data_IF_516410159764
#
_entry.id   IF_516410159764
#
_cell.length_a   1.000
_cell.length_b   1.000
_cell.length_c   1.000
_cell.angle_alpha   90.00
_cell.angle_beta   90.00
_cell.angle_gamma   90.00
#
_symmetry.space_group_name_H-M   'P 1'
#
loop_
_entity.id
_entity.type
_entity.pdbx_description
1 polymer ?
#
# COMPACT_ATOMS: atom_id res chain seq x y z
N UNK A 1 -14.55 3.00 -25.32
CA UNK A 1 -15.13 1.96 -24.54
C UNK A 1 -14.82 2.74 -22.86
N UNK A 2 -16.01 3.36 -22.47
CA UNK A 2 -15.93 3.91 -20.85
C UNK A 2 -14.58 3.50 -20.02
N UNK A 3 -14.33 2.33 -20.14
CA UNK A 3 -13.44 1.87 -18.58
C UNK A 3 -11.83 2.26 -19.57
N UNK A 4 -11.45 1.84 -20.82
CA UNK A 4 -10.69 2.06 -21.35
C UNK A 4 -10.21 3.58 -21.20
N UNK A 5 -11.52 4.72 -21.54
CA UNK A 5 -11.15 5.91 -21.58
C UNK A 5 -10.58 6.75 -20.01
N UNK A 6 -11.36 6.11 -19.35
CA UNK A 6 -10.69 6.42 -17.64
C UNK A 6 -9.62 5.83 -17.57
N UNK A 7 -9.67 5.34 -17.49
CA UNK A 7 -7.93 4.34 -17.16
C UNK A 7 -6.70 5.34 -17.76
N UNK A 8 -6.89 5.64 -19.07
CA UNK A 8 -5.99 6.54 -19.71
C UNK A 8 -5.97 7.80 -19.39
N UNK A 9 -7.74 8.82 -19.20
CA UNK A 9 -7.34 9.59 -18.36
C UNK A 9 -7.10 9.61 -16.79
N UNK A 10 -7.11 8.69 -16.08
CA UNK A 10 -6.37 8.47 -14.74
C UNK A 10 -4.85 8.32 -14.84
N UNK A 11 -4.47 7.49 -16.02
CA UNK A 11 -2.63 7.75 -15.88
C UNK A 11 -2.22 8.97 -16.02
N UNK A 12 -2.82 9.58 -17.22
CA UNK A 12 -2.34 10.79 -17.41
C UNK A 12 -2.39 11.89 -16.50
N UNK A 13 -3.58 11.67 -15.20
CA UNK A 13 -3.29 12.68 -14.14
C UNK A 13 -2.61 11.76 -13.29
N UNK A 14 -1.67 10.86 -12.72
CA UNK A 14 -0.89 10.84 -12.30
C UNK A 14 0.04 10.71 -12.59
N UNK A 15 0.30 10.95 -14.05
CA UNK A 15 1.77 11.12 -14.87
C UNK A 15 2.11 12.83 -14.13
N UNK A 16 0.84 13.87 -14.14
CA UNK A 16 1.14 14.84 -13.68
C UNK A 16 1.61 15.10 -12.57
N UNK A 17 1.55 13.94 -11.31
CA UNK A 17 1.71 14.02 -10.18
C UNK A 17 2.50 13.15 -9.73
N UNK A 18 3.93 12.77 -10.11
CA UNK A 18 4.55 11.26 -9.90
C UNK A 18 5.04 10.87 -8.84
N UNK A 19 4.50 11.41 -7.53
CA UNK A 19 4.51 10.70 -6.03
C UNK A 19 3.30 9.44 -6.04
N UNK A 20 2.37 10.49 -6.58
CA UNK A 20 0.68 9.34 -6.96
C UNK A 20 0.75 8.13 -7.43
N UNK A 21 0.21 7.62 -7.44
CA UNK A 21 -0.11 5.63 -7.89
C UNK A 21 -0.89 5.00 -7.58
N UNK A 22 -1.48 4.26 -8.37
CA UNK A 22 -2.35 3.59 -8.70
C UNK A 22 -2.54 2.20 -7.23
N UNK A 23 -3.20 2.04 -6.86
CA UNK A 23 -3.44 0.71 -6.11
C UNK A 23 -4.80 0.12 -6.54
N UNK A 24 -5.73 0.15 -6.66
CA UNK A 24 -6.74 -0.24 -7.44
C UNK A 24 -8.02 0.37 -8.12
N UNK A 25 -8.61 -0.38 -8.55
CA UNK A 25 -9.53 0.01 -10.06
C UNK A 25 -10.83 -0.71 -9.97
N UNK A 26 -11.58 -0.23 -9.61
CA UNK A 26 -12.72 -1.31 -9.64
C UNK A 26 -14.03 -0.63 -10.69
N UNK A 27 -14.94 -1.42 -11.13
CA UNK A 27 -15.65 -1.22 -12.27
C UNK A 27 -16.69 -2.30 -12.26
N UNK A 28 -18.31 -1.82 -11.71
CA UNK A 28 -19.06 -2.72 -12.00
C UNK A 28 -20.23 -2.25 -13.18
N UNK A 29 -20.97 -3.32 -13.36
CA UNK A 29 -22.06 -3.39 -14.41
C UNK A 29 -23.02 -2.38 -14.90
N UNK A 30 -23.00 -1.64 -13.67
CA UNK A 30 -23.78 -0.19 -13.75
C UNK A 30 -22.66 0.92 -13.78
N UNK A 31 -21.97 0.65 -13.99
CA UNK A 31 -20.55 1.83 -14.58
C UNK A 31 -20.58 2.68 -12.87
N UNK A 32 -20.05 1.92 -11.85
CA UNK A 32 -19.79 2.90 -10.54
C UNK A 32 -18.32 2.50 -10.70
N UNK A 33 -17.39 3.13 -10.77
CA UNK A 33 -16.01 3.30 -10.74
C UNK A 33 -15.92 3.56 -9.30
N UNK A 34 -14.62 2.99 -8.67
CA UNK A 34 -13.98 3.27 -7.40
C UNK A 34 -12.28 2.95 -7.81
N UNK A 35 -11.40 4.22 -7.72
CA UNK A 35 -10.32 4.21 -8.10
C UNK A 35 -9.81 4.27 -6.39
N UNK A 36 -9.06 3.67 -5.89
CA UNK A 36 -7.79 4.00 -4.63
C UNK A 36 -6.28 4.11 -5.21
N UNK A 37 -5.77 5.55 -4.58
CA UNK A 37 -4.49 5.59 -5.01
C UNK A 37 -3.71 5.80 -3.68
N UNK A 38 -2.52 5.75 -3.71
CA UNK A 38 -1.35 6.25 -2.97
C UNK A 38 -0.61 7.07 -2.66
N UNK A 39 -0.01 7.71 -2.42
CA UNK A 39 1.78 8.60 -2.84
C UNK A 39 2.70 7.83 -2.01
N UNK A 40 3.77 8.33 -2.70
CA UNK A 40 5.58 8.32 -1.74
C UNK A 40 4.90 8.85 -0.49
N UNK A 41 4.48 10.25 -0.49
CA UNK A 41 4.76 11.39 0.35
C UNK A 41 3.20 11.30 1.60
N UNK A 42 2.27 10.47 0.96
CA UNK A 42 1.31 10.49 1.08
C UNK A 42 -0.14 11.30 0.40
N UNK A 43 -1.53 10.86 0.15
CA UNK A 43 -2.42 11.40 -0.29
C UNK A 43 -3.24 12.33 0.61
N UNK A 44 -3.49 13.83 0.16
CA UNK A 44 -4.14 14.74 1.01
C UNK A 44 -5.76 14.59 -0.04
N UNK A 45 -6.76 15.06 0.49
CA UNK A 45 -8.22 15.32 0.44
C UNK A 45 -7.71 16.17 -1.36
N UNK A 46 -6.97 17.31 -1.54
CA UNK A 46 -6.85 17.84 -2.60
C UNK A 46 -5.98 16.72 -3.99
N UNK A 47 -5.39 15.93 -3.74
CA UNK A 47 -4.64 15.27 -4.63
C UNK A 47 -6.06 14.24 -4.86
N UNK A 48 -6.90 13.62 -3.98
CA UNK A 48 -8.04 12.69 -4.36
C UNK A 48 -8.87 13.83 -5.55
N UNK A 49 -9.53 14.46 -5.09
CA UNK A 49 -9.97 15.72 -5.47
C UNK A 49 -9.46 16.28 -7.24
N UNK A 50 -8.07 16.14 -7.27
CA UNK A 50 -7.69 16.62 -8.64
C UNK A 50 -7.97 15.36 -9.48
N UNK A 51 -7.90 14.45 -9.11
CA UNK A 51 -7.53 12.97 -10.20
C UNK A 51 -8.98 12.82 -9.94
N UNK A 52 -10.05 13.12 -9.37
CA UNK A 52 -11.10 12.68 -9.42
C UNK A 52 -11.58 13.85 -10.91
N UNK A 53 -11.33 14.78 -10.54
CA UNK A 53 -11.63 15.93 -11.69
C UNK A 53 -11.49 15.69 -13.24
N UNK A 54 -9.47 15.53 -13.18
CA UNK A 54 -9.41 14.84 -14.59
C UNK A 54 -9.72 14.02 -14.86
N UNK A 55 -10.30 12.97 -14.55
CA UNK A 55 -11.21 11.99 -15.23
C UNK A 55 -12.40 12.67 -15.40
N UNK A 56 -13.30 12.80 -14.31
CA UNK A 56 -14.20 13.48 -14.65
C UNK A 56 -14.95 14.25 -15.47
N UNK A 57 -14.31 15.54 -15.72
CA UNK A 57 -14.19 16.41 -16.61
C UNK A 57 -14.42 16.53 -18.20
N UNK A 58 -13.31 15.21 -18.38
CA UNK A 58 -13.04 15.01 -19.60
C UNK A 58 -13.85 13.63 -20.32
N UNK A 59 -14.46 13.04 -19.19
CA UNK A 59 -15.73 12.55 -20.03
C UNK A 59 -17.76 13.00 -20.21
N UNK A 60 -17.64 12.99 -21.38
CA UNK A 60 -19.20 13.10 -22.03
C UNK A 60 -20.15 12.56 -20.74
N UNK A 61 -20.91 12.86 -19.76
CA UNK A 61 -22.07 11.96 -19.40
C UNK A 61 -23.68 12.19 -20.11
N UNK A 62 -23.30 13.12 -21.04
CA UNK A 62 -24.52 12.00 -22.12
C UNK A 62 -24.44 11.22 -22.91
N UNK A 63 -22.87 10.87 -23.27
CA UNK A 63 -22.45 9.56 -23.52
C UNK A 63 -22.39 8.48 -22.76
N UNK A 64 -21.57 8.66 -21.53
CA UNK A 64 -21.48 7.92 -20.43
C UNK A 64 -22.34 8.11 -18.88
N UNK A 65 -23.28 7.23 -18.47
CA UNK A 65 -23.51 7.59 -17.16
C UNK A 65 -23.21 6.43 -16.36
N UNK A 66 -22.01 7.47 -15.48
CA UNK A 66 -21.44 7.08 -14.45
C UNK A 66 -21.43 7.52 -13.45
N UNK A 67 -20.50 6.81 -12.22
CA UNK A 67 -20.47 7.18 -10.88
C UNK A 67 -18.87 7.14 -10.79
N UNK A 68 -18.19 8.10 -9.69
CA UNK A 68 -16.73 7.78 -9.65
C UNK A 68 -16.39 8.39 -8.32
N UNK A 69 -15.44 7.55 -7.44
CA UNK A 69 -15.52 7.83 -6.67
C UNK A 69 -13.70 7.54 -6.05
N UNK A 70 -12.64 8.04 -5.92
CA UNK A 70 -11.52 8.07 -5.23
C UNK A 70 -11.07 8.21 -4.50
N UNK A 71 -10.78 7.79 -3.97
CA UNK A 71 -10.46 7.67 -2.46
C UNK A 71 -8.64 7.39 -2.41
N UNK A 72 -7.87 7.72 -1.04
CA UNK A 72 -6.35 7.32 -0.80
C UNK A 72 -6.82 5.87 -0.14
N UNK A 73 -5.48 5.12 0.09
CA UNK A 73 -5.23 4.04 0.47
C UNK A 73 -4.94 4.18 2.43
N UNK A 74 -6.04 3.88 3.16
CA UNK A 74 -5.71 4.08 4.16
C UNK A 74 -4.60 3.62 5.40
N UNK A 75 -4.60 4.29 6.45
CA UNK A 75 -3.49 3.76 7.28
C UNK A 75 -2.76 2.25 7.22
N UNK A 76 -4.57 1.55 7.51
CA UNK A 76 -4.49 0.34 8.03
C UNK A 76 -4.87 -0.47 7.05
N UNK A 77 -4.69 0.34 5.75
CA UNK A 77 -4.85 -0.85 5.14
C UNK A 77 -4.12 -1.83 4.29
N UNK A 78 -3.84 -2.56 3.95
CA UNK A 78 -3.36 -4.08 3.73
C UNK A 78 -1.97 -3.09 2.54
N UNK A 79 -0.74 -3.36 2.73
CA UNK A 79 0.02 -2.76 1.52
C UNK A 79 0.15 -4.08 0.51
N UNK A 80 0.32 -3.43 -0.50
CA UNK A 80 -0.13 -4.20 -2.00
C UNK A 80 1.19 -3.99 -3.05
N UNK A 81 2.05 -3.21 -2.97
CA UNK A 81 2.65 -3.00 -3.73
C UNK A 81 4.28 -2.72 -3.16
N UNK A 82 5.44 -2.77 -3.94
CA UNK A 82 6.57 -2.63 -3.22
C UNK A 82 6.80 -0.93 -2.78
N UNK A 83 6.11 -0.18 -3.33
CA UNK A 83 6.20 1.47 -3.85
C UNK A 83 5.39 1.53 -2.37
N UNK A 84 4.72 1.45 -2.08
CA UNK A 84 4.07 1.40 -0.76
C UNK A 84 5.22 0.81 0.66
N UNK A 85 5.78 -0.21 0.64
CA UNK A 85 6.31 -0.58 1.27
C UNK A 85 7.71 0.58 1.46
N UNK A 86 7.92 0.91 0.55
CA UNK A 86 9.31 1.69 0.52
C UNK A 86 9.13 2.85 0.87
N UNK A 87 7.92 3.74 1.31
CA UNK A 87 7.47 4.57 1.98
C UNK A 87 7.35 4.29 3.95
N UNK A 88 7.69 3.27 3.96
CA UNK A 88 7.41 2.70 4.99
C UNK A 88 8.27 2.45 5.99
N UNK A 89 9.80 2.64 5.18
CA UNK A 89 10.50 2.23 5.79
C UNK A 89 11.46 2.53 7.09
N UNK A 90 11.61 1.94 7.83
CA UNK A 90 11.97 2.87 9.68
C UNK A 90 10.32 2.52 9.94
N UNK A 91 9.42 1.74 9.53
CA UNK A 91 8.40 1.78 10.52
C UNK A 91 7.82 0.55 10.92
N UNK A 92 7.16 -0.16 11.78
CA UNK A 92 7.03 -1.83 12.13
C UNK A 92 6.08 -1.92 11.41
N UNK A 93 5.83 -2.84 10.46
CA UNK A 93 5.08 -3.81 10.21
C UNK A 93 4.31 -5.02 10.60
N UNK A 94 3.24 -5.28 10.68
CA UNK A 94 2.76 -6.90 10.81
C UNK A 94 2.23 -7.16 9.93
N UNK A 95 3.07 -8.72 9.58
CA UNK A 95 2.62 -9.81 8.31
C UNK A 95 2.24 -11.02 8.39
N UNK A 96 1.22 -11.61 7.59
CA UNK A 96 1.47 -12.93 7.66
C UNK A 96 1.74 -13.47 6.25
N UNK A 97 2.72 -15.08 6.20
CA UNK A 97 2.47 -15.67 5.14
C UNK A 97 1.82 -16.22 4.37
N UNK A 98 1.50 -16.78 3.51
CA UNK A 98 0.47 -17.79 2.89
C UNK A 98 1.12 -18.88 3.48
N UNK A 99 1.48 -19.57 4.83
CA UNK A 99 2.03 -20.74 5.17
C UNK A 99 1.53 -20.62 6.84
N UNK A 100 0.75 -19.46 6.78
CA UNK A 100 0.45 -18.70 8.30
C UNK A 100 1.32 -18.11 9.50
N UNK A 101 2.16 -18.64 8.91
CA UNK A 101 3.46 -17.55 10.09
C UNK A 101 3.06 -16.09 10.02
N UNK A 102 3.16 -15.82 11.28
CA UNK A 102 3.16 -14.17 11.66
C UNK A 102 4.56 -13.67 11.57
N UNK A 103 4.66 -12.76 11.36
CA UNK A 103 6.00 -11.40 11.55
C UNK A 103 5.59 -10.30 11.78
N UNK A 104 6.54 -9.46 12.63
CA UNK A 104 6.20 -8.41 13.77
C UNK A 104 7.53 -7.86 13.40
N UNK A 105 8.02 -6.97 13.01
CA UNK A 105 9.14 -6.37 12.91
C UNK A 105 9.35 -4.34 12.32
N UNK A 106 10.47 -4.21 12.74
CA UNK A 106 10.56 -2.87 11.60
C UNK A 106 11.36 -3.59 10.59
N UNK A 107 10.74 -2.31 8.95
CA UNK A 107 11.25 -2.72 7.77
C UNK A 107 12.56 -1.92 7.81
N UNK A 108 13.27 -2.72 7.21
CA UNK A 108 14.52 -2.21 7.42
C UNK A 108 15.22 -2.10 5.92
N UNK A 109 14.57 -2.75 4.68
CA UNK A 109 14.80 -2.68 3.89
C UNK A 109 13.79 -3.43 2.70
N UNK A 110 13.84 -2.57 1.19
CA UNK A 110 12.78 -3.02 0.00
C UNK A 110 13.96 -3.31 -1.22
N UNK A 111 13.86 -4.50 -1.70
CA UNK A 111 14.28 -4.96 -2.50
C UNK A 111 12.98 -5.21 -4.34
N UNK A 112 13.61 -5.39 -5.11
CA UNK A 112 12.89 -6.08 -6.22
C UNK A 112 11.49 -7.75 -5.97
N UNK A 113 12.40 -8.46 -5.04
CA UNK A 113 11.84 -9.39 -4.52
C UNK A 113 11.17 -10.10 -3.46
N UNK A 114 11.01 -8.46 -2.62
CA UNK A 114 11.06 -8.73 -1.09
C UNK A 114 11.35 -7.86 -0.29
N UNK A 115 10.92 -8.32 0.96
CA UNK A 115 11.48 -7.05 2.42
C UNK A 115 12.72 -7.66 3.07
N UNK A 116 13.14 -7.08 3.92
CA UNK A 116 13.59 -7.27 5.20
C UNK A 116 13.07 -6.38 6.34
N UNK A 117 13.18 -7.26 7.80
CA UNK A 117 11.88 -7.00 8.97
C UNK A 117 13.47 -7.17 9.83
N UNK A 118 13.56 -6.72 10.75
CA UNK A 118 14.27 -6.48 12.24
C UNK A 118 13.23 -6.78 13.31
N UNK A 119 13.88 -7.27 14.17
CA UNK A 119 13.09 -7.04 16.05
C UNK A 119 13.90 -7.96 16.49
N UNK A 120 13.64 -7.27 17.83
CA UNK A 120 14.46 -7.81 19.06
C UNK A 120 13.59 -9.18 19.87
N UNK A 121 14.39 -9.82 20.14
CA UNK A 121 13.87 -11.19 20.99
C UNK A 121 14.60 -11.30 22.17
N UNK A 122 13.54 -11.71 23.62
CA UNK A 122 14.02 -11.98 24.59
C UNK A 122 14.60 -13.87 24.33
N UNK A 123 15.88 -14.02 25.01
CA UNK A 123 16.13 -15.44 24.51
C UNK A 123 16.90 -15.97 24.96
N UNK A 124 17.25 -17.34 26.35
CA UNK A 124 17.91 -17.47 27.38
C UNK A 124 19.78 -17.35 27.16
N UNK A 125 20.09 -16.82 27.87
CA UNK A 125 21.55 -16.55 28.04
C UNK A 125 22.42 -17.43 27.56
N UNK A 126 23.53 -17.77 26.65
CA UNK A 126 24.12 -18.83 26.24
C UNK A 126 24.59 -19.53 27.35
N UNK A 127 25.05 -18.99 28.38
CA UNK A 127 25.80 -18.85 29.87
C UNK A 127 25.16 -18.26 30.96
N UNK A 128 25.00 -18.77 31.98
CA UNK A 128 24.36 -18.52 33.42
C UNK A 128 22.56 -18.42 33.60
N UNK A 129 22.18 -17.85 34.07
CA UNK A 129 21.04 -18.00 34.31
C UNK A 129 19.83 -16.38 33.48
N UNK A 130 18.69 -16.47 33.29
CA UNK A 130 18.27 -14.70 32.73
C UNK A 130 18.04 -15.20 31.40
N UNK A 131 17.81 -14.01 30.91
CA UNK A 131 17.55 -13.66 29.32
C UNK A 131 17.95 -12.09 28.61
N UNK A 132 18.36 -12.52 27.63
CA UNK A 132 19.70 -11.67 26.89
C UNK A 132 18.52 -10.85 25.25
N UNK A 133 18.55 -9.72 25.36
CA UNK A 133 17.96 -9.35 23.70
C UNK A 133 18.99 -9.73 22.71
N UNK A 134 18.18 -10.29 21.93
CA UNK A 134 19.01 -10.60 20.58
C UNK A 134 18.12 -9.37 19.26
N UNK A 135 19.26 -9.25 18.82
CA UNK A 135 18.33 -8.89 17.32
C UNK A 135 18.00 -9.77 16.22
N UNK A 136 16.97 -10.12 15.91
CA UNK A 136 16.53 -10.76 14.64
C UNK A 136 15.85 -10.52 13.52
N UNK A 137 16.55 -10.77 12.43
CA UNK A 137 16.05 -10.46 10.99
C UNK A 137 15.64 -11.35 10.24
N UNK A 138 14.78 -10.98 8.93
CA UNK A 138 13.74 -12.16 7.89
C UNK A 138 13.93 -11.20 6.96
N UNK A 139 14.47 -12.00 5.80
CA UNK A 139 13.56 -11.66 4.33
C UNK A 139 12.96 -12.44 3.78
N UNK A 140 11.61 -11.85 3.21
CA UNK A 140 10.29 -11.81 3.28
C UNK A 140 10.05 -12.01 1.62
N UNK A 141 9.98 -12.81 0.97
CA UNK A 141 9.43 -12.37 -0.80
C UNK A 141 7.96 -12.47 -0.72
N UNK A 142 8.04 -11.20 -1.50
CA UNK A 142 6.69 -10.16 -2.15
C UNK A 142 5.58 -11.78 -2.19
N UNK A 143 5.89 -12.74 -2.86
CA UNK A 143 4.87 -14.04 -3.18
C UNK A 143 4.66 -14.76 -1.90
N UNK A 144 5.56 -14.61 -0.59
CA UNK A 144 4.90 -15.76 -0.05
C UNK A 144 4.14 -14.61 1.06
N UNK A 145 4.04 -13.26 1.03
CA UNK A 145 3.54 -12.56 1.74
C UNK A 145 1.69 -12.75 1.60
N UNK A 146 0.73 -13.06 2.67
CA UNK A 146 -0.76 -13.01 2.42
C UNK A 146 -0.94 -11.94 2.24
N UNK A 147 -1.23 -10.80 3.57
CA UNK A 147 -1.28 -10.14 4.40
C UNK A 147 -0.28 -9.09 5.21
N UNK A 148 0.19 -7.55 4.74
CA UNK A 148 1.16 -7.27 5.18
C UNK A 148 0.50 -5.54 5.77
N UNK A 149 0.20 -5.09 7.01
CA UNK A 149 -0.15 -3.66 7.49
C UNK A 149 1.14 -3.07 8.14
N UNK A 150 0.57 -1.66 8.55
CA UNK A 150 1.49 -0.93 9.27
C UNK A 150 0.94 -1.05 10.42
N UNK A 151 2.17 -1.38 11.19
CA UNK A 151 1.52 -1.39 13.00
C UNK A 151 1.51 -0.18 13.36
N UNK A 152 0.05 0.46 13.37
CA UNK A 152 -0.30 1.58 14.35
C UNK A 152 0.04 1.92 16.07
N UNK A 153 1.40 1.93 16.34
CA UNK A 153 2.05 2.54 17.82
C UNK A 153 1.45 3.63 18.03
N UNK A 154 0.69 3.56 18.95
CA UNK A 154 0.34 5.06 20.27
C UNK A 154 1.04 5.12 21.74
N UNK A 155 1.49 6.44 21.07
CA UNK A 155 2.58 6.22 22.52
C UNK A 155 1.68 7.28 23.84
#
# INVERSE_FOLDING_TARGET
MLKEKVLQLLEDALDENPSLFLIDFQMDANNSIKIIIDGDEGVSVSDCVAVSRAVEHNIDREEYDFSLEVASAGATSPLTMPRQYKKHTGRTLELKTNEGVSFEGVLTGVSDTGISLSWKAREPKPVGKGKVTVEKSAEIPFDTIKECKVKIIFN
#
